data_IF_617827074352
#
_entry.id   IF_617827074352
#
_cell.length_a   1.000
_cell.length_b   1.000
_cell.length_c   1.000
_cell.angle_alpha   90.00
_cell.angle_beta   90.00
_cell.angle_gamma   90.00
#
_symmetry.space_group_name_H-M   'P 1'
#
loop_
_entity.id
_entity.type
_entity.pdbx_description
1 polymer ?
#
# COMPACT_ATOMS: atom_id res chain seq x y z
N UNK A 1 27.27 -30.40 -10.73
CA UNK A 1 26.28 -30.59 -11.67
C UNK A 1 25.07 -30.04 -10.93
N UNK A 2 24.63 -30.42 -9.67
CA UNK A 2 23.40 -29.99 -8.49
C UNK A 2 23.23 -28.30 -8.33
N UNK A 3 24.55 -28.03 -7.92
CA UNK A 3 24.79 -26.27 -7.56
C UNK A 3 24.26 -25.55 -8.97
N UNK A 4 25.05 -26.08 -9.67
CA UNK A 4 24.08 -24.87 -11.30
C UNK A 4 22.54 -25.08 -11.30
N UNK A 5 22.16 -26.20 -11.85
CA UNK A 5 20.83 -26.57 -11.58
C UNK A 5 19.70 -25.81 -10.97
N UNK A 6 20.05 -25.97 -9.37
CA UNK A 6 19.68 -24.93 -8.27
C UNK A 6 19.50 -22.80 -8.57
N UNK A 7 20.59 -22.55 -9.32
CA UNK A 7 21.44 -21.52 -9.47
C UNK A 7 19.94 -20.95 -10.75
N UNK A 8 19.91 -22.05 -11.89
CA UNK A 8 19.30 -21.58 -13.07
C UNK A 8 17.33 -21.74 -12.67
N UNK A 9 17.34 -22.50 -11.81
CA UNK A 9 16.18 -23.00 -11.44
C UNK A 9 15.31 -21.03 -10.19
N UNK A 10 16.13 -21.31 -9.34
CA UNK A 10 16.15 -19.57 -8.70
C UNK A 10 15.70 -18.61 -9.65
N UNK A 11 17.00 -18.55 -10.15
CA UNK A 11 17.00 -17.04 -11.07
C UNK A 11 15.66 -16.99 -12.05
N UNK A 12 15.04 -18.67 -12.42
CA UNK A 12 14.00 -18.52 -13.29
C UNK A 12 13.05 -18.03 -12.67
N UNK A 13 12.37 -18.68 -11.34
CA UNK A 13 11.70 -18.24 -10.37
C UNK A 13 11.59 -17.11 -10.20
N UNK A 14 12.98 -16.49 -9.83
CA UNK A 14 12.75 -15.11 -9.54
C UNK A 14 12.43 -13.88 -10.89
N UNK A 15 12.46 -14.37 -11.89
CA UNK A 15 12.24 -13.81 -13.25
C UNK A 15 10.72 -14.28 -13.52
N UNK A 16 10.49 -15.05 -13.26
CA UNK A 16 8.90 -15.04 -13.30
C UNK A 16 8.03 -14.53 -12.42
N UNK A 17 8.67 -14.22 -11.16
CA UNK A 17 7.97 -13.30 -10.39
C UNK A 17 8.13 -11.60 -10.30
N UNK A 18 9.05 -11.33 -10.99
CA UNK A 18 9.73 -10.07 -11.52
C UNK A 18 8.88 -9.94 -13.24
N UNK A 19 8.52 -10.49 -13.98
CA UNK A 19 7.33 -10.39 -15.32
C UNK A 19 5.97 -10.86 -14.84
N UNK A 20 5.97 -11.72 -13.44
CA UNK A 20 4.37 -11.65 -13.43
C UNK A 20 4.16 -10.11 -12.38
N UNK A 21 4.56 -9.57 -12.03
CA UNK A 21 4.74 -7.82 -11.16
C UNK A 21 4.90 -7.56 -12.56
N UNK A 22 4.96 -6.95 -13.76
CA UNK A 22 5.59 -6.39 -14.97
C UNK A 22 4.15 -6.60 -15.85
N UNK A 23 2.96 -8.04 -16.15
CA UNK A 23 2.54 -8.46 -16.83
C UNK A 23 0.76 -7.74 -16.04
N UNK A 24 1.12 -7.24 -15.15
CA UNK A 24 -0.45 -6.49 -14.84
C UNK A 24 -0.60 -5.26 -14.47
N UNK A 25 0.44 -4.42 -15.42
CA UNK A 25 0.37 -2.60 -15.44
C UNK A 25 -1.12 -2.37 -15.96
N UNK A 26 -2.03 -0.78 -14.99
CA UNK A 26 -3.14 -0.67 -15.43
C UNK A 26 -3.28 -0.60 -16.93
N UNK A 27 -4.21 -0.95 -17.66
CA UNK A 27 -4.76 -0.48 -18.29
C UNK A 27 -6.03 0.19 -18.82
N UNK A 28 -5.73 1.72 -19.14
CA UNK A 28 -7.20 1.78 -19.93
C UNK A 28 -8.17 1.40 -20.48
N UNK A 29 -9.71 1.16 -19.98
CA UNK A 29 -10.62 0.79 -20.32
C UNK A 29 -11.11 2.14 -21.82
N UNK A 30 -12.11 1.61 -22.46
CA UNK A 30 -13.16 2.49 -23.20
C UNK A 30 -13.12 3.77 -22.66
N UNK A 31 -13.19 4.31 -21.63
CA UNK A 31 -13.80 5.13 -20.73
C UNK A 31 -12.70 6.03 -20.28
N UNK A 32 -11.20 5.79 -20.36
CA UNK A 32 -10.27 6.15 -20.01
C UNK A 32 -10.09 5.79 -18.33
N UNK A 33 -10.51 4.94 -18.17
CA UNK A 33 -10.38 4.45 -16.33
C UNK A 33 -9.31 3.03 -16.45
N UNK A 34 -8.37 3.48 -15.42
CA UNK A 34 -7.02 2.28 -15.20
C UNK A 34 -8.48 1.25 -14.63
N UNK A 35 -8.18 0.21 -15.45
CA UNK A 35 -8.50 -1.15 -14.68
C UNK A 35 -7.53 -2.04 -14.44
N UNK A 36 -7.57 -2.44 -13.10
CA UNK A 36 -6.32 -3.51 -12.59
C UNK A 36 -7.31 -5.30 -12.34
N UNK A 37 -6.36 -5.99 -12.90
CA UNK A 37 -6.90 -7.07 -12.49
C UNK A 37 -6.57 -7.46 -11.16
N UNK A 38 -7.82 -8.77 -10.44
CA UNK A 38 -7.80 -8.99 -9.28
C UNK A 38 -7.21 -9.75 -8.65
N UNK A 39 -6.17 -10.22 -9.83
CA UNK A 39 -4.99 -11.01 -8.78
C UNK A 39 -3.32 -10.31 -8.29
N UNK A 40 -4.08 -9.14 -9.25
CA UNK A 40 -2.59 -7.62 -8.84
C UNK A 40 -3.01 -6.60 -7.70
N UNK A 41 -4.72 -6.71 -7.10
CA UNK A 41 -5.01 -6.02 -6.74
C UNK A 41 -4.65 -7.47 -5.57
N UNK A 42 -5.18 -8.30 -5.15
CA UNK A 42 -4.66 -9.16 -4.72
C UNK A 42 -3.15 -8.93 -3.93
N UNK A 43 -2.58 -9.15 -5.13
CA UNK A 43 -1.08 -9.41 -4.52
C UNK A 43 -0.57 -7.94 -3.89
N UNK A 44 -1.12 -6.39 -4.31
CA UNK A 44 -0.61 -5.52 -3.59
C UNK A 44 -1.06 -5.86 -1.81
N UNK A 45 -2.60 -5.95 -1.54
CA UNK A 45 -3.01 -6.01 -0.93
C UNK A 45 -2.63 -6.96 0.17
N UNK A 46 -1.70 -7.85 -0.31
CA UNK A 46 -0.91 -9.22 0.52
C UNK A 46 0.70 -9.04 0.87
N UNK A 47 1.20 -8.13 0.02
CA UNK A 47 1.99 -7.24 0.47
C UNK A 47 2.67 -6.30 1.23
N UNK A 48 1.45 -4.92 0.84
CA UNK A 48 1.33 -4.15 2.05
C UNK A 48 0.67 -4.28 3.32
N UNK A 49 2.00 -3.78 4.06
CA UNK A 49 1.49 -3.81 5.58
C UNK A 49 1.47 -2.28 6.57
N UNK A 50 1.94 -1.04 5.50
CA UNK A 50 2.22 0.18 6.15
C UNK A 50 1.25 0.99 5.25
N UNK A 51 -0.05 2.21 5.56
CA UNK A 51 -0.19 2.73 4.36
C UNK A 51 -0.29 4.57 4.60
N UNK A 52 0.53 5.39 4.17
CA UNK A 52 0.14 6.72 4.82
C UNK A 52 -1.48 6.75 3.96
N UNK A 53 -2.20 7.27 4.55
CA UNK A 53 -2.96 7.81 4.59
C UNK A 53 -3.48 9.47 4.18
N UNK A 54 -3.51 10.36 3.24
CA UNK A 54 -3.69 11.78 2.84
C UNK A 54 -5.30 11.99 2.92
N UNK A 55 -5.40 13.27 3.66
CA UNK A 55 -6.70 13.70 3.94
C UNK A 55 -7.23 12.98 4.67
N UNK A 56 -7.03 12.38 5.97
CA UNK A 56 -7.46 11.63 7.26
C UNK A 56 -7.77 12.52 7.81
N UNK A 57 -8.93 12.63 8.24
CA UNK A 57 -10.17 12.83 9.19
C UNK A 57 -10.45 12.12 10.38
N UNK A 58 -10.40 13.48 11.33
CA UNK A 58 -10.70 12.78 13.14
C UNK A 58 -12.46 12.68 13.08
N UNK A 59 -13.24 13.41 12.10
CA UNK A 59 -14.40 13.32 12.29
C UNK A 59 -15.24 12.27 12.03
N UNK A 60 -15.77 11.38 12.93
CA UNK A 60 -16.43 9.83 12.90
C UNK A 60 -17.18 10.30 11.62
N UNK A 61 -17.68 8.74 10.73
CA UNK A 61 -18.38 9.25 10.07
C UNK A 61 -18.07 10.13 8.65
N UNK A 62 -17.22 10.64 8.60
CA UNK A 62 -16.66 10.54 7.21
C UNK A 62 -15.81 9.86 6.71
N UNK A 63 -15.82 9.53 5.50
CA UNK A 63 -15.28 8.53 4.61
C UNK A 63 -13.97 8.11 4.74
N UNK A 64 -12.94 9.26 4.87
CA UNK A 64 -11.64 8.59 5.17
C UNK A 64 -11.36 8.20 6.79
N UNK A 65 -12.04 8.63 7.61
CA UNK A 65 -12.03 8.34 9.43
C UNK A 65 -12.14 6.70 9.23
N UNK A 66 -13.88 6.75 8.41
CA UNK A 66 -14.51 5.19 8.02
C UNK A 66 -13.60 4.38 7.40
N UNK A 67 -12.87 4.26 6.20
CA UNK A 67 -11.80 4.32 5.91
C UNK A 67 -10.68 3.56 6.63
N UNK A 68 -10.25 4.44 7.32
CA UNK A 68 -8.80 3.93 7.88
C UNK A 68 -8.99 3.42 8.94
N UNK A 69 -10.21 3.37 10.10
CA UNK A 69 -10.65 2.38 10.86
C UNK A 69 -11.09 0.89 10.22
N UNK A 70 -12.05 1.30 9.33
CA UNK A 70 -11.81 -0.45 8.39
C UNK A 70 -10.34 -0.76 8.29
N UNK A 71 -9.48 -0.30 7.74
CA UNK A 71 -7.92 -0.67 7.36
C UNK A 71 -7.63 -1.19 8.01
N UNK A 72 -7.67 -0.25 9.90
CA UNK A 72 -6.69 -0.85 10.35
C UNK A 72 -7.27 -2.15 11.07
N UNK A 73 -8.84 -2.38 11.29
CA UNK A 73 -9.82 -3.26 11.74
C UNK A 73 -9.30 -4.84 10.72
N UNK A 74 -8.22 -4.52 9.63
CA UNK A 74 -8.35 -5.95 8.45
C UNK A 74 -6.92 -6.14 8.90
N UNK A 75 -6.00 -5.29 10.15
CA UNK A 75 -4.59 -5.41 10.11
C UNK A 75 -3.34 -4.80 9.90
N UNK A 76 -3.97 -3.65 8.53
CA UNK A 76 -3.05 -2.27 8.21
C UNK A 76 -2.97 -1.69 9.01
N UNK A 77 -1.58 -1.25 9.19
CA UNK A 77 -0.97 0.14 9.73
C UNK A 77 -1.50 1.34 9.04
N UNK A 78 -2.13 2.27 9.39
CA UNK A 78 -2.22 3.52 8.65
C UNK A 78 -2.06 4.80 8.99
N UNK A 79 -0.89 5.01 8.79
CA UNK A 79 -0.29 6.90 9.43
C UNK A 79 -0.71 7.93 8.51
N UNK A 80 -1.65 8.46 9.20
CA UNK A 80 -2.77 9.82 8.61
C UNK A 80 -1.67 10.89 8.35
N UNK A 81 -2.18 11.57 7.45
CA UNK A 81 -1.60 13.07 7.04
C UNK A 81 -2.52 13.58 6.39
N UNK A 82 -2.55 15.09 7.15
CA UNK A 82 -3.45 16.26 7.23
C UNK A 82 -2.59 17.21 7.83
N UNK A 83 -2.73 18.40 6.98
CA UNK A 83 -1.90 19.72 7.59
C UNK A 83 -2.84 19.93 8.48
N UNK A 84 -4.37 20.55 7.71
CA UNK A 84 -4.84 20.74 8.69
C UNK A 84 -5.28 20.00 10.90
N UNK A 85 -4.97 19.32 10.51
CA UNK A 85 -4.88 18.55 11.84
C UNK A 85 -3.30 17.95 12.43
N UNK A 86 -2.69 18.45 12.20
CA UNK A 86 -1.26 18.01 12.06
C UNK A 86 -0.78 17.68 14.15
N UNK A 87 -0.03 17.03 14.42
CA UNK A 87 0.19 16.41 16.24
C UNK A 87 -1.23 16.21 16.64
N UNK A 88 -2.15 16.08 16.14
CA UNK A 88 -3.52 15.62 16.94
C UNK A 88 -2.68 14.04 16.46
N UNK A 89 -4.19 13.12 17.36
CA UNK A 89 -4.35 12.01 16.79
C UNK A 89 -5.80 11.26 16.12
N UNK A 90 -5.53 10.32 15.68
CA UNK A 90 -6.65 9.78 15.18
C UNK A 90 -6.81 8.25 15.23
N UNK A 91 -7.27 7.78 15.91
CA UNK A 91 -7.58 5.72 15.94
C UNK A 91 -6.17 5.36 16.61
N UNK A 92 -5.60 6.31 17.32
CA UNK A 92 -4.38 5.75 17.67
C UNK A 92 -2.78 5.95 17.26
N UNK A 93 -2.96 6.62 16.06
CA UNK A 93 -1.80 7.19 15.55
C UNK A 93 -1.75 8.90 15.27
N UNK A 94 -0.74 8.93 14.91
CA UNK A 94 -0.07 10.31 15.31
C UNK A 94 -0.44 10.68 13.79
N UNK A 95 -1.33 12.59 13.65
CA UNK A 95 -1.13 12.90 12.13
C UNK A 95 0.14 13.72 12.15
N UNK A 96 0.43 13.25 10.70
CA UNK A 96 1.69 14.27 10.36
C UNK A 96 0.81 15.52 9.29
N UNK A 97 1.68 16.42 8.80
CA UNK A 97 1.32 17.83 8.03
C UNK A 97 1.27 17.25 6.75
N UNK A 98 2.22 16.72 5.98
CA UNK A 98 3.36 16.19 4.95
C UNK A 98 3.74 14.68 5.17
N UNK A 99 3.66 14.01 3.97
CA UNK A 99 4.27 13.10 3.61
C UNK A 99 6.01 12.91 3.94
N UNK A 100 6.46 14.16 4.07
CA UNK A 100 8.00 14.15 4.05
C UNK A 100 8.29 14.36 5.62
N UNK A 101 7.39 14.47 6.40
CA UNK A 101 7.02 15.17 7.81
C UNK A 101 7.36 13.45 8.53
N UNK A 102 6.94 12.45 7.78
CA UNK A 102 7.28 10.77 8.31
C UNK A 102 7.90 10.36 8.70
N UNK A 103 9.02 10.09 9.59
CA UNK A 103 9.67 9.79 10.28
C UNK A 103 10.40 8.64 9.46
N UNK A 104 11.65 8.90 8.82
CA UNK A 104 12.05 7.84 7.99
C UNK A 104 12.41 6.12 8.49
N UNK A 105 12.57 6.28 9.77
CA UNK A 105 12.81 4.80 10.68
C UNK A 105 11.02 4.58 10.44
N UNK A 106 10.15 4.82 10.08
CA UNK A 106 8.65 4.47 9.57
C UNK A 106 8.76 3.65 8.23
N UNK A 107 8.67 2.58 7.94
CA UNK A 107 8.47 2.03 6.82
C UNK A 107 7.07 2.34 6.09
N UNK A 108 6.71 2.82 4.83
CA UNK A 108 5.72 3.05 4.59
C UNK A 108 5.46 2.14 2.95
N UNK A 109 5.04 1.57 2.76
CA UNK A 109 4.84 0.32 1.35
C UNK A 109 3.56 0.68 0.45
N UNK A 110 2.56 1.89 1.14
CA UNK A 110 2.01 2.98 -0.04
C UNK A 110 1.50 4.20 0.17
#
# INVERSE_FOLDING_TARGET
LAALQRHIVGAVHERRLAMAATAHAPHLNLLGRQEYSDAYLKSVLSSVRVIAMVGASMTPGKPSYVTMEYMQSKGFRVIPVNPAAQNQTVLGEKIYADMADIPSSLTIDM
#
